data_IF_090231806945
#
_entry.id   IF_090231806945
#
_cell.length_a   1.000
_cell.length_b   1.000
_cell.length_c   1.000
_cell.angle_alpha   90.00
_cell.angle_beta   90.00
_cell.angle_gamma   90.00
#
_symmetry.space_group_name_H-M   'P 1'
#
loop_
_entity.id
_entity.type
_entity.pdbx_description
1 polymer ?
#
# COMPACT_ATOMS: atom_id res chain seq x y z
N UNK A 1 15.04 23.18 8.49
CA UNK A 1 14.81 23.36 9.85
C UNK A 1 13.30 22.52 10.52
N UNK A 2 13.35 21.52 10.61
CA UNK A 2 11.72 21.14 11.05
C UNK A 2 11.23 22.26 12.04
N UNK A 3 10.30 22.47 11.87
CA UNK A 3 9.79 23.45 12.86
C UNK A 3 9.77 22.69 14.23
N UNK A 4 10.22 23.14 15.36
CA UNK A 4 10.15 23.04 16.38
C UNK A 4 8.35 23.14 17.47
N UNK A 5 7.26 23.58 16.45
CA UNK A 5 6.06 23.88 16.96
C UNK A 5 6.05 22.54 16.87
N UNK A 6 4.77 22.35 18.13
CA UNK A 6 4.01 21.15 18.73
C UNK A 6 3.32 20.89 17.59
N UNK A 7 2.68 19.70 16.72
CA UNK A 7 1.77 19.22 15.91
C UNK A 7 0.39 19.95 16.09
N UNK A 8 0.02 19.58 17.37
CA UNK A 8 -1.20 20.66 17.77
C UNK A 8 -1.52 21.88 17.60
N UNK A 9 -0.35 22.87 17.91
CA UNK A 9 0.01 24.07 17.11
C UNK A 9 -0.12 24.50 15.78
N UNK A 10 0.85 23.22 15.33
CA UNK A 10 0.81 23.63 13.78
C UNK A 10 -0.70 23.44 12.84
N UNK A 11 -1.36 22.49 13.48
CA UNK A 11 -2.55 22.36 12.74
C UNK A 11 -3.98 23.05 13.70
N UNK A 12 -3.75 24.01 14.85
CA UNK A 12 -4.42 25.21 14.87
C UNK A 12 -4.04 26.29 14.58
N UNK A 13 -2.98 26.17 13.98
CA UNK A 13 -2.64 27.35 12.71
C UNK A 13 -3.57 26.95 11.71
N UNK A 14 -3.19 25.84 10.99
CA UNK A 14 -4.02 25.37 9.93
C UNK A 14 -5.21 25.35 10.27
N UNK A 15 -6.31 25.41 10.69
CA UNK A 15 -7.40 25.31 11.32
C UNK A 15 -7.79 26.49 11.47
N UNK A 16 -7.35 27.55 11.83
CA UNK A 16 -7.77 28.68 12.34
C UNK A 16 -8.25 28.82 13.57
N UNK A 17 -8.22 27.72 14.57
CA UNK A 17 -9.02 27.04 15.60
C UNK A 17 -7.53 26.13 16.41
N UNK A 18 -7.63 26.78 17.95
CA UNK A 18 -7.36 26.38 18.99
C UNK A 18 -8.13 25.29 20.16
N UNK A 19 -9.09 25.45 19.28
CA UNK A 19 -10.17 24.23 19.67
C UNK A 19 -10.36 22.59 19.58
N UNK A 20 -9.64 22.10 20.67
CA UNK A 20 -9.23 20.61 20.88
C UNK A 20 -9.58 19.56 20.12
N UNK A 21 -11.62 19.80 19.93
CA UNK A 21 -12.18 18.84 19.35
C UNK A 21 -11.23 18.90 17.62
N UNK A 22 -11.66 20.58 17.27
CA UNK A 22 -11.10 20.29 15.80
C UNK A 22 -9.75 20.13 15.15
N UNK A 23 -9.00 20.40 16.14
CA UNK A 23 -7.55 19.95 16.23
C UNK A 23 -7.43 18.15 16.18
N UNK A 24 -7.98 17.71 16.82
CA UNK A 24 -8.04 16.02 16.68
C UNK A 24 -8.76 15.34 15.83
N UNK A 25 -9.58 16.12 15.45
CA UNK A 25 -10.93 15.51 14.12
C UNK A 25 -9.89 16.01 12.86
N UNK A 26 -8.86 17.13 12.59
CA UNK A 26 -8.41 17.25 11.82
C UNK A 26 -7.18 16.16 11.78
N UNK A 27 -6.53 15.88 12.73
CA UNK A 27 -5.24 14.50 12.94
C UNK A 27 -5.75 13.32 12.38
N UNK A 28 -7.06 12.61 12.95
CA UNK A 28 -7.47 11.83 12.41
C UNK A 28 -8.30 11.53 10.76
N UNK A 29 -8.12 13.00 10.56
CA UNK A 29 -8.78 13.10 8.88
C UNK A 29 -7.11 12.98 8.55
N UNK A 30 -6.29 13.57 8.55
CA UNK A 30 -5.01 14.02 7.90
C UNK A 30 -4.40 11.87 8.02
N UNK A 31 -4.44 11.42 9.26
CA UNK A 31 -3.64 9.91 9.31
C UNK A 31 -5.02 9.22 8.36
N UNK A 32 -6.50 8.92 8.18
CA UNK A 32 -7.37 8.80 7.72
C UNK A 32 -6.74 8.89 5.96
N UNK A 33 -6.20 9.73 5.70
CA UNK A 33 -6.00 9.94 4.20
C UNK A 33 -4.97 9.58 3.93
N UNK A 34 -4.01 9.39 4.22
CA UNK A 34 -2.86 8.74 4.40
C UNK A 34 -2.37 7.72 4.15
N UNK A 35 -3.46 7.07 5.26
CA UNK A 35 -3.74 5.10 4.97
C UNK A 35 -4.42 5.07 3.65
N UNK A 36 -5.13 6.06 3.11
CA UNK A 36 -6.09 5.74 1.94
C UNK A 36 -4.77 5.89 0.68
N UNK A 37 -4.46 6.59 0.39
CA UNK A 37 -3.34 6.87 0.13
C UNK A 37 -2.25 5.77 -0.42
N UNK A 38 -1.61 5.06 0.76
CA UNK A 38 -1.26 3.95 1.15
C UNK A 38 -1.63 2.86 0.38
N UNK A 39 -3.13 2.82 0.75
CA UNK A 39 -3.98 1.61 0.08
C UNK A 39 -3.67 1.63 -1.13
N UNK A 40 -3.72 2.98 -2.20
CA UNK A 40 -4.17 3.07 -3.60
C UNK A 40 -2.96 2.62 -4.12
N UNK A 41 -1.86 3.27 -3.20
CA UNK A 41 -0.09 2.62 -3.90
C UNK A 41 -0.06 1.50 -4.07
N UNK A 42 -0.25 0.75 -2.79
CA UNK A 42 -0.27 -0.56 -2.99
C UNK A 42 -0.85 -1.67 -3.72
N UNK A 43 -1.88 -1.12 -4.31
CA UNK A 43 -3.04 -1.21 -5.21
C UNK A 43 -2.33 -1.36 -6.82
N UNK A 44 -1.69 -0.15 -6.91
CA UNK A 44 -0.51 0.04 -7.98
C UNK A 44 0.22 -0.84 -8.69
N UNK A 45 1.03 -0.71 -7.29
CA UNK A 45 1.99 -1.49 -7.14
C UNK A 45 1.68 -3.08 -7.58
N UNK A 46 0.40 -3.46 -7.27
CA UNK A 46 0.27 -4.78 -7.43
C UNK A 46 -0.10 -4.97 -8.78
N UNK A 47 -0.76 -3.87 -9.14
CA UNK A 47 -1.38 -4.45 -10.42
C UNK A 47 0.25 -4.15 -11.70
N UNK A 48 0.95 -3.58 -11.47
CA UNK A 48 2.36 -3.32 -12.10
C UNK A 48 3.13 -4.96 -12.11
N UNK A 49 2.99 -5.15 -10.83
CA UNK A 49 3.77 -7.00 -11.16
C UNK A 49 3.08 -8.05 -11.38
N UNK A 50 1.52 -7.74 -10.96
CA UNK A 50 0.75 -8.84 -11.75
C UNK A 50 0.94 -8.82 -13.43
N UNK A 51 1.18 -7.62 -14.45
CA UNK A 51 1.60 -7.85 -15.46
C UNK A 51 2.53 -8.12 -15.58
N UNK A 52 4.12 -8.02 -14.99
CA UNK A 52 4.83 -8.57 -14.86
C UNK A 52 5.33 -10.43 -15.05
N UNK A 53 4.20 -10.67 -13.63
CA UNK A 53 3.95 -12.31 -13.90
C UNK A 53 3.20 -12.95 -14.79
N UNK A 54 2.51 -12.25 -15.63
CA UNK A 54 1.76 -12.37 -16.85
C UNK A 54 2.35 -12.74 -17.89
N UNK A 55 3.84 -11.73 -18.15
CA UNK A 55 4.20 -11.68 -19.14
C UNK A 55 5.10 -12.81 -19.10
N UNK A 56 6.13 -12.95 -17.71
CA UNK A 56 6.88 -13.70 -17.40
C UNK A 56 6.30 -15.18 -17.73
N UNK A 57 5.04 -15.21 -17.35
CA UNK A 57 4.49 -16.90 -17.10
C UNK A 57 4.29 -17.06 -18.86
N UNK A 58 3.97 -16.25 -19.37
CA UNK A 58 4.10 -16.53 -20.77
C UNK A 58 4.88 -17.17 -21.69
N UNK A 59 6.39 -16.24 -21.11
CA UNK A 59 7.91 -16.70 -21.56
C UNK A 59 7.94 -18.17 -21.14
N UNK A 60 7.92 -18.39 -19.86
CA UNK A 60 7.75 -19.88 -19.27
C UNK A 60 7.08 -20.87 -20.37
N UNK A 61 5.82 -20.80 -20.57
CA UNK A 61 5.00 -21.45 -21.58
C UNK A 61 5.46 -21.63 -22.81
N UNK A 62 6.31 -20.52 -23.26
CA UNK A 62 6.92 -21.01 -24.49
C UNK A 62 7.77 -21.56 -24.34
N UNK A 63 8.99 -21.53 -23.43
CA UNK A 63 10.24 -22.45 -23.16
C UNK A 63 10.35 -24.00 -22.89
N UNK A 64 8.89 -24.15 -22.44
CA UNK A 64 8.21 -25.62 -22.01
C UNK A 64 8.29 -26.18 -23.47
N UNK A 65 7.75 -25.98 -23.96
CA UNK A 65 7.33 -26.03 -25.44
C UNK A 65 8.31 -26.63 -26.63
N UNK A 66 9.43 -26.16 -25.90
CA UNK A 66 11.28 -27.07 -26.53
C UNK A 66 11.62 -28.17 -26.09
N UNK A 67 10.88 -28.48 -24.65
CA UNK A 67 11.48 -29.67 -24.05
C UNK A 67 12.42 -29.83 -23.35
N UNK A 68 12.68 -30.99 -22.59
CA UNK A 68 13.70 -30.44 -21.78
C UNK A 68 15.53 -30.04 -21.65
N UNK A 69 15.56 -29.61 -23.20
CA UNK A 69 17.31 -29.58 -23.60
C UNK A 69 17.73 -29.07 -21.88
N UNK A 70 19.13 -29.54 -21.78
CA UNK A 70 19.82 -29.63 -20.53
C UNK A 70 20.17 -28.08 -20.20
N UNK A 71 20.79 -27.69 -21.45
CA UNK A 71 21.18 -26.30 -21.49
C UNK A 71 20.14 -25.06 -21.14
N UNK A 72 18.69 -25.55 -21.51
CA UNK A 72 17.71 -24.57 -20.89
C UNK A 72 16.87 -24.88 -19.63
N UNK A 73 17.68 -25.80 -18.87
CA UNK A 73 17.63 -25.83 -17.24
C UNK A 73 17.39 -24.95 -16.40
N UNK A 74 18.84 -24.37 -16.49
CA UNK A 74 19.04 -22.51 -15.28
C UNK A 74 18.73 -21.78 -15.84
N UNK A 75 18.25 -21.31 -17.40
CA UNK A 75 17.38 -20.24 -17.79
C UNK A 75 15.95 -20.46 -17.06
N UNK A 76 15.01 -21.34 -16.89
CA UNK A 76 13.86 -22.18 -16.62
C UNK A 76 13.97 -22.00 -14.82
N UNK A 77 14.94 -22.43 -14.46
CA UNK A 77 14.80 -22.67 -13.20
C UNK A 77 14.89 -20.87 -12.45
N UNK A 78 15.98 -20.01 -13.46
CA UNK A 78 15.69 -18.74 -12.80
C UNK A 78 14.28 -18.05 -13.13
N UNK A 79 13.78 -18.22 -14.27
CA UNK A 79 12.83 -17.39 -14.46
C UNK A 79 11.30 -18.04 -13.54
N UNK A 80 11.93 -19.15 -13.11
CA UNK A 80 10.72 -19.67 -11.55
C UNK A 80 10.44 -19.14 -11.10
N UNK A 81 12.05 -19.08 -10.46
CA UNK A 81 12.23 -18.25 -9.16
C UNK A 81 11.74 -17.11 -9.14
N UNK A 82 12.23 -16.29 -10.23
CA UNK A 82 12.08 -14.59 -10.41
C UNK A 82 10.25 -14.54 -10.26
N UNK A 83 9.36 -15.60 -10.62
CA UNK A 83 8.28 -15.70 -11.11
C UNK A 83 7.46 -15.62 -9.31
N UNK A 84 8.07 -16.47 -9.07
CA UNK A 84 7.71 -16.46 -7.26
C UNK A 84 8.06 -15.57 -6.21
N UNK A 85 9.33 -15.09 -6.53
CA UNK A 85 9.67 -13.76 -5.92
C UNK A 85 8.66 -12.55 -6.07
N UNK A 86 8.12 -12.52 -7.75
CA UNK A 86 7.13 -11.66 -7.93
C UNK A 86 6.34 -11.80 -6.92
N UNK A 87 5.04 -13.03 -7.20
CA UNK A 87 4.15 -13.20 -6.46
C UNK A 87 4.45 -13.61 -4.82
N UNK A 88 5.43 -13.64 -4.54
CA UNK A 88 5.67 -13.23 -3.06
C UNK A 88 5.79 -11.81 -2.44
N UNK A 89 5.99 -11.12 -3.63
CA UNK A 89 6.29 -9.38 -3.50
C UNK A 89 4.61 -8.98 -3.28
N UNK A 90 3.63 -9.78 -4.47
CA UNK A 90 2.06 -9.47 -4.25
C UNK A 90 1.52 -9.75 -3.07
N UNK A 91 2.19 -11.07 -2.42
CA UNK A 91 1.22 -11.18 -1.12
C UNK A 91 1.56 -10.36 -0.31
N UNK A 92 2.99 -9.72 -0.10
CA UNK A 92 2.89 -9.00 0.75
C UNK A 92 2.34 -7.56 0.82
N UNK A 93 2.31 -7.43 -0.54
CA UNK A 93 1.62 -5.62 -0.75
C UNK A 93 0.53 -6.13 -0.37
N UNK A 94 -0.59 -6.96 -0.68
CA UNK A 94 -2.05 -7.31 -0.59
C UNK A 94 -2.07 -6.98 1.10
N UNK A 95 -1.33 -7.81 1.74
CA UNK A 95 -1.49 -7.59 3.62
C UNK A 95 -0.90 -5.98 4.04
N UNK A 96 -0.26 -5.29 3.57
CA UNK A 96 0.00 -4.04 3.69
C UNK A 96 -1.27 -3.10 3.23
N UNK A 97 -1.60 -3.34 2.27
CA UNK A 97 -3.07 -2.64 1.52
C UNK A 97 -4.27 -3.01 2.85
N UNK A 98 -4.49 -4.13 2.73
CA UNK A 98 -5.47 -4.57 3.63
C UNK A 98 -5.46 -4.01 5.09
N UNK A 99 -3.77 -3.85 5.50
CA UNK A 99 -3.56 -2.77 7.24
C UNK A 99 -3.95 -1.77 6.39
N UNK A 100 -3.85 -1.12 5.80
CA UNK A 100 -3.54 0.33 5.51
C UNK A 100 -5.61 0.56 5.30
N UNK A 101 -5.91 -0.46 4.51
CA UNK A 101 -7.47 0.31 4.45
C UNK A 101 -8.18 0.08 6.20
N UNK A 102 -7.92 -1.33 6.80
CA UNK A 102 -8.25 -1.31 8.03
C UNK A 102 -8.43 -0.21 8.89
N UNK A 103 -6.92 0.76 8.98
CA UNK A 103 -6.59 1.72 9.42
C UNK A 103 -7.54 2.95 9.17
N UNK A 104 -7.68 3.48 8.20
CA UNK A 104 -8.40 3.94 7.67
C UNK A 104 -9.85 4.02 8.07
N UNK A 105 -10.62 2.67 8.33
CA UNK A 105 -11.23 2.44 8.40
C UNK A 105 -11.76 2.92 9.79
N UNK A 106 -10.89 2.40 10.87
CA UNK A 106 -10.89 2.61 12.30
C UNK A 106 -10.61 4.29 12.41
N UNK A 107 -10.25 4.88 11.43
CA UNK A 107 -10.03 6.70 11.66
C UNK A 107 -11.73 6.84 11.31
N UNK A 108 -11.95 6.61 10.55
CA UNK A 108 -13.48 6.60 9.76
C UNK A 108 -14.51 6.33 10.99
N UNK A 109 -14.38 5.27 12.02
CA UNK A 109 -15.28 5.13 13.08
C UNK A 109 -14.55 6.24 13.81
N UNK A 110 -13.52 6.52 14.45
CA UNK A 110 -13.14 7.65 15.61
C UNK A 110 -13.84 9.48 14.94
N UNK A 111 -13.48 9.51 14.03
CA UNK A 111 -13.78 10.71 13.06
C UNK A 111 -16.02 10.82 13.55
N UNK A 112 -16.50 9.82 13.31
CA UNK A 112 -17.48 9.70 13.12
C UNK A 112 -18.12 9.87 14.86
N UNK A 113 -17.71 9.48 15.73
CA UNK A 113 -17.71 9.37 16.86
C UNK A 113 -17.42 10.78 17.91
N UNK A 114 -16.41 11.40 17.28
CA UNK A 114 -15.63 12.97 17.54
C UNK A 114 -16.73 14.33 16.82
N UNK A 115 -17.48 13.67 15.63
CA UNK A 115 -18.73 14.64 15.46
C UNK A 115 -20.05 14.20 15.71
N UNK A 116 -20.23 13.15 16.43
CA UNK A 116 -21.51 13.10 17.52
C UNK A 116 -21.31 13.47 18.75
N UNK A 117 -21.00 13.70 18.85
CA UNK A 117 -20.40 14.40 20.94
C UNK A 117 -20.11 15.89 20.58
N UNK A 118 -20.37 16.62 19.37
CA UNK A 118 -20.80 18.01 19.21
C UNK A 118 -22.41 18.15 19.53
#
# INVERSE_FOLDING_TARGET
>A
MASNIPIYDQIAQQIGSRRFDKVLLALFVREREANRGDEKEYDRMIEEIEVRVEYRHAILLELEKFGSYQIMNEPLHRLKLAQQEDLDEIALLTKRRQASLRRATDKSRIIKNLRMFK
#
